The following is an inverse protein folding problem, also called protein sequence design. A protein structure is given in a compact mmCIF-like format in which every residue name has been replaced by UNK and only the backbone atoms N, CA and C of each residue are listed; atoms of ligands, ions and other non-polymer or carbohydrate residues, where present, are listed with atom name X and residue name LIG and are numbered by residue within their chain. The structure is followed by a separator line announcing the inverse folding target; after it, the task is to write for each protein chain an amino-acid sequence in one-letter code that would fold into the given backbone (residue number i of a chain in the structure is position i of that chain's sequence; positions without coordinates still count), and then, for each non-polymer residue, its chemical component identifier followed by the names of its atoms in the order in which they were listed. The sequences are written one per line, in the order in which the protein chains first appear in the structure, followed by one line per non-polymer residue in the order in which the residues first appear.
data_IF_969062559002
#
_entry.id   IF_969062559002
#
_cell.length_a   1.000
_cell.length_b   1.000
_cell.length_c   1.000
_cell.angle_alpha   90.00
_cell.angle_beta   90.00
_cell.angle_gamma   90.00
#
_symmetry.space_group_name_H-M   'P 1'
#
loop_
_entity.id
_entity.type
_entity.pdbx_description
1 polymer ?
#
# COMPACT_ATOMS: atom_id res chain seq x y z
N UNK A 1 9.77 13.24 13.49
CA UNK A 1 8.16 13.04 12.62
C UNK A 1 8.35 13.04 11.35
N UNK A 2 7.65 11.96 10.79
CA UNK A 2 7.49 11.53 9.42
C UNK A 2 7.60 12.71 8.62
N UNK A 3 8.55 12.26 7.30
CA UNK A 3 8.69 13.02 6.58
C UNK A 3 7.68 12.53 4.92
N UNK A 4 8.00 13.59 3.50
CA UNK A 4 6.88 13.12 2.82
C UNK A 4 8.06 11.95 2.06
N UNK A 5 9.17 11.64 2.36
CA UNK A 5 10.18 10.90 2.08
C UNK A 5 10.04 9.43 2.18
N UNK A 6 9.45 9.48 3.73
CA UNK A 6 9.63 8.23 4.90
C UNK A 6 7.70 7.68 4.43
N UNK A 7 7.21 8.46 3.59
CA UNK A 7 5.73 7.57 2.90
C UNK A 7 6.20 6.70 2.24
N UNK A 8 6.32 5.54 2.16
CA UNK A 8 6.50 4.39 2.02
C UNK A 8 4.61 3.80 1.30
N UNK A 9 4.50 2.84 0.31
CA UNK A 9 3.40 2.27 0.24
C UNK A 9 2.29 1.56 0.80
N UNK A 10 2.75 1.31 1.95
CA UNK A 10 1.73 1.11 2.97
C UNK A 10 1.15 1.73 4.16
N UNK A 11 1.37 3.64 3.83
CA UNK A 11 1.00 4.45 4.37
C UNK A 11 -0.03 4.74 3.59
N UNK A 12 0.03 4.88 1.66
CA UNK A 12 -0.73 5.27 1.36
C UNK A 12 -2.06 4.20 1.04
N UNK A 13 -1.63 2.77 1.27
CA UNK A 13 -2.32 1.42 1.38
C UNK A 13 -3.94 2.12 2.70
N UNK A 14 -3.12 1.91 3.83
CA UNK A 14 -3.63 3.14 4.86
C UNK A 14 -4.46 3.99 4.68
N UNK A 15 -4.08 4.94 4.24
CA UNK A 15 -4.93 5.93 3.43
C UNK A 15 -6.39 5.67 2.80
N UNK A 16 -6.08 5.03 1.58
CA UNK A 16 -7.34 4.62 1.17
C UNK A 16 -7.95 3.30 1.56
N UNK A 17 -7.92 2.88 2.49
CA UNK A 17 -8.53 1.80 3.78
C UNK A 17 -8.89 2.02 4.85
N UNK A 18 -8.15 2.96 5.45
CA UNK A 18 -8.84 3.13 7.03
C UNK A 18 -7.81 4.32 7.18
N UNK A 19 -7.91 5.77 7.54
CA UNK A 19 -7.47 6.92 8.04
C UNK A 19 -6.95 6.28 9.33
N UNK A 20 -7.71 6.03 10.41
CA UNK A 20 -7.79 5.58 11.70
C UNK A 20 -6.11 4.34 11.95
N UNK A 21 -6.65 3.65 10.89
CA UNK A 21 -5.37 2.43 11.06
C UNK A 21 -4.21 3.04 10.48
N UNK A 22 -3.97 4.17 9.35
CA UNK A 22 -2.19 4.87 9.38
C UNK A 22 -2.27 5.70 10.42
N UNK A 23 -3.10 6.06 11.16
CA UNK A 23 -2.66 6.90 12.23
C UNK A 23 -2.29 6.26 13.52
N UNK A 24 -2.43 5.48 13.83
CA UNK A 24 -2.14 3.76 14.39
C UNK A 24 -1.05 3.49 13.97
N UNK A 25 -0.95 3.19 13.08
CA UNK A 25 0.35 2.88 12.06
C UNK A 25 1.67 3.63 12.74
N UNK A 26 1.18 4.47 12.09
CA UNK A 26 2.30 5.75 12.53
C UNK A 26 3.01 5.98 13.59
N UNK A 27 2.17 5.57 14.73
CA UNK A 27 2.12 5.55 16.40
C UNK A 27 2.95 4.20 16.73
N UNK A 28 3.54 3.31 15.91
CA UNK A 28 4.15 2.08 16.34
C UNK A 28 2.92 0.88 16.67
N UNK A 29 1.57 1.12 16.26
CA UNK A 29 0.76 0.12 16.41
C UNK A 29 0.27 -0.70 15.51
N UNK A 30 0.99 -1.79 15.68
CA UNK A 30 1.06 -2.92 14.29
C UNK A 30 0.13 -4.26 14.76
N UNK A 31 -0.85 -5.11 15.15
CA UNK A 31 -1.42 -6.03 15.30
C UNK A 31 -0.88 -6.86 13.92
N UNK A 32 -0.72 -6.61 13.27
CA UNK A 32 -0.64 -7.47 12.32
C UNK A 32 0.19 -8.51 12.05
N UNK A 33 0.97 -8.60 12.80
CA UNK A 33 2.16 -9.84 13.08
C UNK A 33 1.44 -10.65 13.70
N UNK A 34 0.29 -10.33 14.42
CA UNK A 34 -0.51 -11.65 14.77
C UNK A 34 -1.54 -12.23 14.05
N UNK A 35 -1.99 -11.22 12.94
CA UNK A 35 -3.11 -11.75 11.77
C UNK A 35 -2.58 -12.97 11.32
N UNK A 36 -3.09 -14.07 10.87
CA UNK A 36 -2.36 -15.44 10.31
C UNK A 36 -3.19 -14.58 8.68
N UNK A 37 -4.04 -13.72 8.39
CA UNK A 37 -3.97 -13.07 7.39
C UNK A 37 -2.97 -12.50 6.28
N UNK A 38 -2.53 -12.06 7.25
CA UNK A 38 -1.36 -10.98 6.93
C UNK A 38 0.16 -12.06 6.51
N UNK A 39 0.24 -13.05 7.56
CA UNK A 39 1.39 -13.99 7.39
C UNK A 39 1.02 -14.74 6.46
N UNK A 40 -0.50 -15.38 6.12
CA UNK A 40 -0.79 -15.55 4.39
C UNK A 40 -0.51 -14.89 3.81
N UNK A 41 -0.58 -13.59 3.25
CA UNK A 41 -0.25 -12.52 2.56
C UNK A 41 1.52 -12.75 2.33
N UNK A 42 2.07 -12.66 3.26
CA UNK A 42 3.72 -13.02 3.01
C UNK A 42 4.29 -13.77 2.63
N UNK A 43 4.03 -15.20 2.87
CA UNK A 43 3.92 -16.48 2.55
C UNK A 43 3.32 -16.67 1.07
N UNK A 44 2.21 -15.94 0.24
CA UNK A 44 1.72 -16.00 -1.18
C UNK A 44 2.80 -15.29 -1.69
N UNK A 45 3.16 -14.15 -1.29
CA UNK A 45 4.67 -13.31 -1.43
C UNK A 45 6.35 -14.22 -1.49
N UNK A 46 5.93 -15.10 -0.98
CA UNK A 46 7.65 -15.70 -0.52
C UNK A 46 7.59 -16.66 -1.67
N UNK A 47 6.37 -17.26 -2.15
CA UNK A 47 6.06 -18.78 -2.68
C UNK A 47 6.27 -18.16 -4.05
N UNK A 48 5.33 -16.74 -4.41
CA UNK A 48 5.52 -16.55 -5.93
C UNK A 48 6.46 -15.69 -6.48
N UNK A 49 7.95 -15.52 -5.73
CA UNK A 49 9.08 -14.89 -6.12
C UNK A 49 10.26 -15.22 -6.25
N UNK A 50 10.34 -16.72 -6.64
CA UNK A 50 11.25 -17.35 -7.16
C UNK A 50 11.83 -17.01 -8.33
N UNK A 51 11.81 -15.90 -8.84
CA UNK A 51 12.02 -15.16 -10.16
C UNK A 51 12.43 -13.73 -10.21
N UNK A 52 11.67 -12.99 -9.45
CA UNK A 52 11.83 -11.73 -9.19
C UNK A 52 13.46 -10.78 -8.41
N UNK A 53 13.78 -9.89 -8.44
CA UNK A 53 14.62 -8.94 -7.67
C UNK A 53 14.19 -8.18 -7.05
N UNK A 54 13.81 -7.53 -5.82
CA UNK A 54 13.73 -6.92 -5.16
C UNK A 54 14.14 -5.62 -5.19
N UNK A 55 13.60 -4.42 -5.65
CA UNK A 55 14.16 -3.41 -5.69
C UNK A 55 13.87 -2.59 -4.02
N UNK A 56 14.89 -2.48 -3.86
CA UNK A 56 15.08 -1.57 -2.62
C UNK A 56 14.69 -0.16 -2.57
N UNK A 57 13.55 0.86 -2.04
CA UNK A 57 13.82 1.95 -2.51
C UNK A 57 13.51 2.93 -1.00
N UNK A 58 14.26 2.33 -0.54
CA UNK A 58 14.37 3.05 1.12
C UNK A 58 13.00 3.06 2.15
N UNK A 59 12.27 3.35 1.49
CA UNK A 59 10.59 3.25 2.11
C UNK A 59 9.77 2.90 1.70
N UNK A 60 10.16 1.90 0.36
CA UNK A 60 9.04 1.32 -0.32
C UNK A 60 9.83 0.13 -0.80
N UNK A 61 9.34 -0.84 -0.68
CA UNK A 61 9.79 -2.51 -1.09
C UNK A 61 8.96 -2.52 -2.18
N UNK A 62 8.99 -2.34 -3.27
CA UNK A 62 9.02 -2.51 -4.74
C UNK A 62 8.95 -4.22 -5.22
N UNK A 63 8.03 -4.96 -5.47
CA UNK A 63 7.64 -6.43 -5.78
C UNK A 63 8.63 -6.60 -6.73
N UNK A 64 8.32 -6.42 -7.67
CA UNK A 64 9.65 -6.35 -9.09
C UNK A 64 9.14 -4.97 -10.32
N UNK A 65 10.08 -4.69 -10.86
CA UNK A 65 10.21 -3.88 -12.14
C UNK A 65 10.94 -4.51 -12.73
N UNK A 66 9.80 -4.70 -14.37
CA UNK A 66 10.32 -5.50 -15.25
C UNK A 66 11.24 -4.56 -16.54
N UNK A 67 12.16 -5.59 -16.80
CA UNK A 67 12.94 -4.45 -18.18
C UNK A 67 12.09 -3.64 -18.87
N UNK A 68 10.79 -3.51 -19.05
CA UNK A 68 10.11 -2.88 -19.75
C UNK A 68 9.92 -1.87 -18.75
N UNK A 69 10.05 -1.26 -17.91
CA UNK A 69 9.89 -0.34 -16.42
C UNK A 69 8.50 -0.44 -16.30
N UNK A 70 7.87 -1.39 -15.78
CA UNK A 70 6.60 -1.73 -15.31
C UNK A 70 6.59 -2.20 -13.85
N UNK A 71 5.83 -1.35 -13.31
CA UNK A 71 6.10 -2.10 -11.37
C UNK A 71 5.12 -3.49 -11.29
N UNK A 72 5.69 -4.19 -11.10
CA UNK A 72 4.34 -5.60 -10.92
C UNK A 72 4.61 -5.91 -9.59
N UNK A 73 2.88 -5.92 -8.48
CA UNK A 73 2.88 -5.71 -7.71
C UNK A 73 2.09 -7.02 -7.57
N UNK A 74 2.02 -8.17 -6.51
CA UNK A 74 1.31 -9.41 -5.68
C UNK A 74 0.31 -9.01 -5.24
N UNK A 75 -1.09 -9.34 -5.22
CA UNK A 75 -2.26 -9.02 -4.05
C UNK A 75 -2.47 -10.67 -3.26
N UNK A 76 -2.46 -10.93 -2.18
CA UNK A 76 -3.13 -12.10 -1.67
C UNK A 76 -4.84 -12.24 -1.83
N UNK A 77 -5.14 -10.51 -2.27
CA UNK A 77 -6.70 -10.11 -2.30
C UNK A 77 -7.43 -11.08 -3.46
N UNK A 78 -8.24 -11.37 -3.69
CA UNK A 78 -8.85 -11.77 -4.79
C UNK A 78 -10.07 -10.40 -5.74
N UNK A 79 -10.22 -9.45 -5.18
CA UNK A 79 -10.69 -8.14 -5.64
C UNK A 79 -9.53 -7.34 -5.93
N UNK A 80 -9.53 -6.21 -6.69
CA UNK A 80 -8.93 -5.27 -6.90
C UNK A 80 -9.83 -4.11 -6.01
N UNK A 81 -8.77 -3.61 -5.05
CA UNK A 81 -9.40 -1.93 -4.38
C UNK A 81 -8.53 -1.03 -4.88
N UNK A 82 -9.06 0.33 -4.61
CA UNK A 82 -8.78 1.54 -4.61
C UNK A 82 -7.55 1.51 -3.91
N UNK A 83 -7.08 1.21 -2.89
CA UNK A 83 -6.11 1.38 -1.80
C UNK A 83 -4.86 0.32 -2.65
N UNK A 84 -4.78 -0.73 -3.66
CA UNK A 84 -3.91 -1.31 -4.09
C UNK A 84 -3.37 -0.57 -5.72
N UNK A 85 -4.80 0.29 -6.20
CA UNK A 85 -4.43 1.15 -7.50
C UNK A 85 -3.80 2.23 -6.63
N UNK A 86 -3.58 2.93 -5.70
CA UNK A 86 -3.17 4.06 -5.08
C UNK A 86 -1.63 3.80 -4.48
N UNK A 87 -1.36 2.49 -4.20
CA UNK A 87 -0.45 2.38 -3.53
C UNK A 87 1.01 1.70 -4.64
N UNK A 88 0.29 1.10 -6.46
CA UNK A 88 1.31 0.75 -7.48
C UNK A 88 1.57 2.83 -7.95
N UNK A 89 0.87 3.46 -7.91
CA UNK A 89 0.65 4.43 -8.75
C UNK A 89 1.98 5.08 -7.50
N UNK A 90 1.94 5.42 -6.20
CA UNK A 90 2.54 5.09 -5.44
C UNK A 90 4.08 5.34 -6.02
N UNK A 91 4.18 3.83 -6.22
CA UNK A 91 5.68 3.45 -6.44
C UNK A 91 6.43 3.82 -7.74
N UNK A 92 5.20 4.11 -8.45
CA UNK A 92 5.64 4.91 -9.89
C UNK A 92 5.79 6.15 -9.81
N UNK A 93 5.09 6.87 -8.95
CA UNK A 93 5.49 8.59 -8.83
C UNK A 93 6.83 8.22 -8.19
N UNK A 94 6.76 7.08 -7.07
CA UNK A 94 8.75 7.21 -6.61
C UNK A 94 9.51 6.86 -7.16
N UNK A 95 9.27 5.94 -8.27
CA UNK A 95 10.67 5.58 -9.55
C UNK A 95 10.81 6.55 -10.17
N UNK A 96 10.08 7.07 -10.65
CA UNK A 96 10.22 8.80 -11.68
C UNK A 96 10.79 9.48 -10.84
N UNK A 97 10.49 10.30 -9.81
CA UNK A 97 11.15 11.51 -8.58
C UNK A 97 12.48 10.48 -8.39
N UNK A 98 13.26 9.29 -8.52
CA UNK A 98 14.41 8.57 -9.09
C UNK A 98 15.11 8.58 -10.52
N UNK A 99 14.77 9.06 -11.74
CA UNK A 99 15.05 9.04 -12.17
C UNK A 99 14.43 8.35 -13.42
N UNK A 100 13.75 7.09 -12.93
CA UNK A 100 13.29 5.90 -13.58
C UNK A 100 11.97 5.82 -13.78
N UNK A 101 11.92 6.13 -15.39
CA UNK A 101 10.10 6.34 -16.43
C UNK A 101 9.67 5.27 -16.27
N UNK A 102 9.13 4.66 -15.03
CA UNK A 102 7.62 3.74 -14.84
C UNK A 102 6.76 4.18 -15.82
N UNK A 103 6.66 2.90 -16.52
CA UNK A 103 5.25 3.42 -17.58
C UNK A 103 4.21 2.46 -16.79
N UNK A 104 3.90 2.32 -15.40
CA UNK A 104 2.86 1.63 -15.11
C UNK A 104 3.13 1.04 -14.10
N UNK A 105 2.04 0.31 -13.56
CA UNK A 105 2.24 -0.66 -12.61
C UNK A 105 0.77 -1.63 -13.11
N UNK A 106 1.19 -3.13 -12.49
CA UNK A 106 0.76 -4.19 -12.91
C UNK A 106 0.26 -5.20 -11.91
N UNK A 107 -1.24 -5.30 -11.62
CA UNK A 107 -1.69 -5.71 -10.09
C UNK A 107 -1.55 -7.38 -10.55
N UNK A 108 -0.93 -8.34 -9.97
CA UNK A 108 -1.59 -9.51 -9.89
C UNK A 108 -2.23 -10.20 -9.15
N UNK A 109 -3.69 -10.98 -9.57
CA UNK A 109 -4.11 -11.36 -8.11
C UNK A 109 -4.27 -12.90 -8.16
N UNK A 110 -3.50 -13.52 -7.91
CA UNK A 110 -3.06 -14.93 -7.99
C UNK A 110 -4.50 -15.70 -7.83
N UNK A 111 -5.41 -15.21 -6.73
CA UNK A 111 -6.59 -16.32 -6.38
C UNK A 111 -7.67 -16.19 -7.32
N UNK A 112 -7.67 -14.88 -8.32
CA UNK A 112 -8.63 -15.11 -9.21
C UNK A 112 -8.06 -15.17 -10.25
N UNK A 113 -6.89 -15.26 -10.53
CA UNK A 113 -6.16 -15.16 -12.18
C UNK A 113 -6.37 -14.17 -12.87
N UNK A 114 -6.35 -12.62 -12.25
CA UNK A 114 -6.81 -11.59 -13.09
C UNK A 114 -5.80 -10.77 -12.22
N UNK A 115 -4.76 -9.90 -13.69
CA UNK A 115 -4.43 -9.34 -13.91
C UNK A 115 -4.18 -7.61 -14.03
N UNK A 116 -4.42 -7.11 -13.64
CA UNK A 116 -4.22 -5.14 -14.26
C UNK A 116 -3.76 -4.58 -14.24
N UNK A 117 -3.74 -3.96 -15.52
CA UNK A 117 -2.77 -2.72 -15.70
C UNK A 117 -3.25 -1.63 -15.63
N UNK A 118 -2.05 -0.65 -15.19
CA UNK A 118 -2.76 0.49 -15.25
C UNK A 118 -1.16 1.69 -15.46
N UNK A 119 -1.47 2.37 -16.51
CA UNK A 119 -0.53 2.97 -16.95
C UNK A 119 -0.77 4.09 -16.56
N UNK A 120 1.17 4.71 -16.16
CA UNK A 120 1.06 5.93 -15.51
C UNK A 120 0.90 7.12 -16.49
N UNK A 121 -0.37 7.85 -16.13
CA UNK A 121 -0.89 9.06 -16.40
C UNK A 121 -0.44 10.33 -15.63
N UNK A 122 -0.07 11.69 -16.26
CA UNK A 122 0.07 12.52 -15.47
C UNK A 122 -0.76 12.89 -14.16
N UNK A 123 -2.06 13.03 -14.35
CA UNK A 123 -2.53 13.18 -13.38
C UNK A 123 -2.43 12.18 -11.99
N UNK A 124 -1.80 10.81 -12.16
CA UNK A 124 -1.01 10.13 -11.33
C UNK A 124 -0.45 10.58 -10.45
N UNK A 125 0.48 11.73 -11.06
CA UNK A 125 1.68 12.78 -10.18
C UNK A 125 0.53 13.67 -9.40
N UNK A 126 0.04 14.35 -9.78
CA UNK A 126 -0.95 14.70 -8.82
C UNK A 126 -2.00 14.34 -7.73
N UNK A 127 -2.49 12.90 -8.07
CA UNK A 127 -2.51 12.25 -6.85
C UNK A 127 -1.51 11.78 -5.82
N UNK A 128 -0.41 11.06 -6.66
CA UNK A 128 0.22 10.56 -5.68
C UNK A 128 0.76 12.08 -4.66
N UNK A 129 1.12 13.14 -5.59
CA UNK A 129 1.51 13.87 -4.03
C UNK A 129 0.58 14.06 -3.21
N UNK A 130 -0.87 14.66 -3.68
CA UNK A 130 -1.99 14.71 -2.92
C UNK A 130 -1.93 13.43 -1.82
N UNK A 131 -1.59 12.23 -1.90
CA UNK A 131 -2.19 11.16 -1.15
C UNK A 131 -1.22 11.50 -0.07
N UNK A 132 0.66 12.08 -0.66
CA UNK A 132 1.81 12.06 0.30
C UNK A 132 1.11 13.41 1.53
N UNK A 133 0.18 14.46 0.72
CA UNK A 133 0.00 15.18 2.31
C UNK A 133 -0.86 14.83 2.83
N UNK A 134 -1.79 14.12 2.42
CA UNK A 134 -3.31 13.04 2.96
C UNK A 134 -2.68 12.51 4.07
N UNK A 135 -1.40 11.67 3.74
CA UNK A 135 -0.87 10.20 4.49
C UNK A 135 -0.43 11.65 5.83
N UNK A 136 0.37 12.92 5.71
CA UNK A 136 1.33 13.47 6.65
C UNK A 136 0.33 13.99 7.32
N UNK A 137 -1.21 14.54 7.29
CA UNK A 137 -2.09 15.35 7.87
C UNK A 137 -2.82 14.28 8.57
N UNK A 138 -3.16 13.20 8.10
CA UNK A 138 -3.53 11.91 9.06
C UNK A 138 -3.04 11.57 10.16
N UNK A 139 -1.50 11.73 9.33
CA UNK A 139 -0.44 11.06 11.17
C UNK A 139 0.16 11.84 11.51
N UNK A 140 0.25 13.35 11.42
CA UNK A 140 0.13 14.72 12.49
C UNK A 140 -0.75 15.29 13.32
N UNK A 141 -2.03 14.03 12.70
CA UNK A 141 -3.31 14.81 13.04
C UNK A 141 -3.31 14.68 14.94
N UNK A 142 -3.66 15.34 15.97
CA UNK A 142 -3.02 15.39 17.09
C UNK A 142 -4.64 14.09 17.75
N UNK A 143 -5.95 13.98 17.16
CA UNK A 143 -7.09 13.77 17.31
C UNK A 143 -6.69 12.02 16.21
N UNK A 144 -7.31 10.89 16.92
CA UNK A 144 -7.24 9.74 15.98
C UNK A 144 -8.85 9.93 14.87
N UNK A 145 -8.62 9.72 13.68
CA UNK A 145 -9.63 9.88 12.82
C UNK A 145 -10.85 8.79 13.02
N UNK A 146 -11.88 9.06 12.71
CA UNK A 146 -13.33 8.39 13.03
C UNK A 146 -12.83 7.26 12.60
N UNK A 147 -13.82 5.94 13.27
CA UNK A 147 -14.00 4.63 13.22
C UNK A 147 -14.87 4.71 11.63
N UNK A 148 -14.42 3.69 10.70
CA UNK A 148 -15.50 2.98 9.67
C UNK A 148 -16.51 2.38 10.01
N UNK A 149 -17.58 2.25 9.65
CA UNK A 149 -18.45 1.26 10.14
C UNK A 149 -18.21 -0.19 10.18
N UNK A 150 -18.77 -0.70 11.07
CA UNK A 150 -18.16 -1.85 12.00
C UNK A 150 -18.00 -3.32 11.00
N UNK A 151 -19.12 -2.98 9.77
CA UNK A 151 -18.99 -3.58 8.88
C UNK A 151 -17.73 -3.95 7.61
N UNK A 152 -17.24 -2.43 7.61
CA UNK A 152 -15.93 -2.41 6.64
C UNK A 152 -14.68 -3.34 7.66
N UNK A 153 -15.17 -3.35 8.86
CA UNK A 153 -13.95 -3.32 9.68
C UNK A 153 -13.69 -5.19 9.73
N UNK A 154 -14.39 -5.70 9.13
CA UNK A 154 -14.56 -7.58 9.27
C UNK A 154 -13.00 -7.48 8.43
N UNK A 155 -12.16 -8.73 9.60
CA UNK A 155 -11.04 -8.81 8.81
C UNK A 155 -9.39 -8.21 9.17
N UNK A 156 -10.09 -6.73 9.91
CA UNK A 156 -9.47 -6.11 9.94
C UNK A 156 -8.35 -6.27 11.60
N UNK A 157 -6.95 -6.41 11.51
CA UNK A 157 -6.06 -6.66 12.87
C UNK A 157 -6.27 -5.63 14.20
N UNK A 158 -6.85 -4.26 13.10
CA UNK A 158 -7.08 -3.19 14.53
C UNK A 158 -8.08 -3.29 14.95
N UNK A 159 -9.36 -4.27 14.69
CA UNK A 159 -11.03 -4.44 14.97
C UNK A 159 -10.94 -4.77 16.45
N UNK A 160 -10.30 -5.03 17.14
CA UNK A 160 -10.59 -5.44 18.56
C UNK A 160 -9.73 -4.36 19.67
N UNK A 161 -8.86 -3.55 19.09
CA UNK A 161 -8.96 -1.96 19.40
C UNK A 161 -9.36 -0.99 18.95
N UNK A 162 -10.27 -0.83 17.84
CA UNK A 162 -11.12 -0.12 17.63
C UNK A 162 -11.97 -0.05 18.65
N UNK A 163 -12.74 -1.45 18.54
CA UNK A 163 -14.26 -1.78 19.06
C UNK A 163 -14.32 -2.09 20.54
N UNK A 164 -13.18 -2.57 21.39
CA UNK A 164 -13.28 -2.91 22.49
C UNK A 164 -13.00 -1.59 23.32
N UNK A 165 -13.23 -0.53 23.13
CA UNK A 165 -12.70 0.53 23.66
C UNK A 165 -14.34 1.26 23.50
#
# INVERSE_FOLDING_TARGET
MISAEDVGGVHVKYLHHCHRQLWLYARGFRPESLSSSVQMGEAVHETSYRRASPVDLGSARLDDLDGDLWVHEIKSSSKPSPADEAQAIHYCYRLRAVGVEAKGAVLHYPKTRRTQRIPYVPEHETQAQTDIADVLATVTSPVSPQRLARTACRGCSYQDYCWSI
#
